data_IF_181397835219
#
_entry.id   IF_181397835219
#
_cell.length_a   1.000
_cell.length_b   1.000
_cell.length_c   1.000
_cell.angle_alpha   90.00
_cell.angle_beta   90.00
_cell.angle_gamma   90.00
#
_symmetry.space_group_name_H-M   'P 1'
#
loop_
_entity.id
_entity.type
_entity.pdbx_description
1 polymer ?
#
# COMPACT_ATOMS: atom_id res chain seq x y z
N UNK A 1 6.68 -0.76 2.42
CA UNK A 1 5.84 -0.28 2.32
C UNK A 1 6.08 1.15 1.52
N UNK A 2 7.32 1.68 1.85
CA UNK A 2 7.57 3.35 1.20
C UNK A 2 7.58 3.29 -0.14
N UNK A 3 8.05 2.13 -0.64
CA UNK A 3 7.91 1.74 -2.45
C UNK A 3 6.66 2.09 -2.79
N UNK A 4 5.87 1.39 -1.81
CA UNK A 4 4.19 1.24 -2.62
C UNK A 4 3.86 2.92 -2.58
N UNK A 5 3.80 3.27 -1.69
CA UNK A 5 3.61 4.93 -1.48
C UNK A 5 4.27 5.59 -2.32
N UNK A 6 5.72 5.42 -2.51
CA UNK A 6 6.18 6.22 -3.70
C UNK A 6 5.57 5.62 -5.07
N UNK A 7 5.50 4.63 -5.77
CA UNK A 7 5.02 4.16 -6.45
C UNK A 7 3.47 4.59 -7.04
N UNK A 8 2.78 5.11 -6.02
CA UNK A 8 1.80 5.23 -6.03
C UNK A 8 1.48 7.02 -6.01
N UNK A 9 2.55 7.84 -5.48
CA UNK A 9 2.89 8.96 -5.84
C UNK A 9 2.59 9.01 -7.31
N UNK A 10 4.15 8.65 -7.86
CA UNK A 10 4.30 8.07 -9.72
C UNK A 10 3.30 8.32 -10.61
N UNK A 11 2.26 7.04 -10.09
CA UNK A 11 0.78 6.86 -11.06
C UNK A 11 -0.29 8.23 -10.54
N UNK A 12 -0.12 9.17 -9.18
CA UNK A 12 -0.77 10.10 -9.42
C UNK A 12 -0.38 11.20 -9.96
N UNK A 13 1.21 10.84 -11.05
CA UNK A 13 1.24 11.98 -11.92
C UNK A 13 0.46 12.06 -13.04
N UNK A 14 -0.19 11.06 -13.81
CA UNK A 14 -1.47 11.16 -14.77
C UNK A 14 -2.70 12.42 -14.11
N UNK A 15 -3.12 12.77 -15.35
CA UNK A 15 -4.19 13.45 -15.20
C UNK A 15 -5.49 12.50 -15.11
N UNK A 16 -6.62 12.91 -14.17
CA UNK A 16 -7.80 11.93 -14.23
C UNK A 16 -8.03 11.68 -15.61
N UNK A 17 -7.83 12.42 -16.42
CA UNK A 17 -8.83 12.42 -18.17
C UNK A 17 -7.81 11.35 -18.82
N UNK A 18 -6.66 11.42 -18.60
CA UNK A 18 -5.17 10.22 -18.97
C UNK A 18 -6.12 8.87 -18.15
N UNK A 19 -5.87 9.02 -17.39
CA UNK A 19 -6.44 7.72 -16.30
C UNK A 19 -7.29 7.24 -16.65
N UNK A 20 -8.45 7.58 -17.24
CA UNK A 20 -10.08 7.51 -17.45
C UNK A 20 -10.03 7.14 -19.26
N UNK A 21 -9.35 7.64 -20.15
CA UNK A 21 -9.25 7.73 -21.40
C UNK A 21 -8.18 6.64 -22.00
N UNK A 22 -6.76 6.20 -21.14
CA UNK A 22 -6.06 5.30 -21.66
C UNK A 22 -5.82 4.10 -20.59
N UNK A 23 -6.14 4.53 -19.40
CA UNK A 23 -4.96 3.56 -18.20
C UNK A 23 -6.64 2.23 -18.02
N UNK A 24 -8.16 3.04 -17.25
CA UNK A 24 -9.22 2.23 -17.04
C UNK A 24 -9.79 1.67 -18.25
N UNK A 25 -9.15 1.80 -19.48
CA UNK A 25 -10.37 0.57 -20.86
C UNK A 25 -9.23 -0.53 -20.37
N UNK A 26 -7.94 -0.29 -20.32
CA UNK A 26 -7.44 -1.59 -20.09
C UNK A 26 -7.40 -2.53 -19.26
N UNK A 27 -8.14 -1.80 -18.11
CA UNK A 27 -8.47 -2.60 -16.92
C UNK A 27 -9.93 -3.11 -16.41
N UNK A 28 -10.78 -2.81 -17.98
CA UNK A 28 -11.87 -3.34 -17.75
C UNK A 28 -12.14 -4.48 -19.21
N UNK A 29 -13.25 -5.38 -19.37
CA UNK A 29 -13.70 -5.53 -20.57
C UNK A 29 -13.84 -4.66 -21.62
N UNK A 30 -13.21 -5.42 -23.04
CA UNK A 30 -12.92 -6.56 -23.16
C UNK A 30 -11.55 -6.58 -23.28
N UNK A 31 -10.79 -5.99 -22.93
CA UNK A 31 -9.33 -5.97 -22.93
C UNK A 31 -8.36 -6.80 -21.80
N UNK A 32 -9.19 -6.73 -20.18
CA UNK A 32 -9.58 -7.60 -19.23
C UNK A 32 -10.73 -8.35 -19.30
N UNK A 33 -10.56 -9.51 -19.17
CA UNK A 33 -11.80 -10.67 -19.13
C UNK A 33 -11.71 -11.31 -17.83
N UNK A 34 -12.00 -10.47 -16.94
CA UNK A 34 -11.58 -11.10 -15.41
C UNK A 34 -12.02 -9.79 -14.19
N UNK A 35 -13.60 -10.28 -13.91
CA UNK A 35 -14.43 -9.31 -13.29
C UNK A 35 -13.70 -9.27 -11.91
N UNK A 36 -13.83 -8.07 -11.74
CA UNK A 36 -13.33 -7.79 -10.25
C UNK A 36 -12.16 -7.47 -9.83
N UNK A 37 -11.11 -7.32 -11.29
CA UNK A 37 -9.56 -7.32 -10.95
C UNK A 37 -9.58 -5.84 -10.26
N UNK A 38 -8.59 -6.43 -9.36
CA UNK A 38 -7.64 -5.24 -8.42
C UNK A 38 -6.47 -5.80 -8.97
N UNK A 39 -5.13 -5.27 -8.84
CA UNK A 39 -4.11 -5.58 -8.77
C UNK A 39 -3.37 -5.38 -7.66
N UNK A 40 -4.42 -5.59 -6.57
CA UNK A 40 -4.08 -6.55 -5.30
C UNK A 40 -3.56 -7.96 -5.41
N UNK A 41 -2.09 -8.35 -5.36
CA UNK A 41 -1.67 -9.28 -5.19
C UNK A 41 -2.35 -10.32 -3.75
N UNK A 42 -3.49 -10.74 -3.86
CA UNK A 42 -4.36 -10.92 -2.98
C UNK A 42 -3.90 -11.97 -1.76
N UNK A 43 -3.59 -12.98 -2.24
CA UNK A 43 -2.43 -13.99 -1.32
C UNK A 43 -1.36 -13.01 -0.50
N UNK A 44 -0.26 -12.78 -1.10
CA UNK A 44 0.47 -12.50 0.07
C UNK A 44 -0.05 -11.12 0.90
N UNK A 45 -0.72 -10.39 0.29
CA UNK A 45 -1.61 -9.18 1.11
C UNK A 45 -2.63 -9.72 2.33
N UNK A 46 -3.25 -10.74 1.94
CA UNK A 46 -3.99 -11.50 2.90
C UNK A 46 -3.04 -12.11 4.14
N UNK A 47 -1.96 -12.95 3.66
CA UNK A 47 -1.24 -13.32 4.14
C UNK A 47 -0.27 -12.31 5.71
N UNK A 48 0.22 -11.46 5.04
CA UNK A 48 0.68 -10.14 5.66
C UNK A 48 0.10 -9.78 6.63
N UNK A 49 -1.54 -9.48 6.61
CA UNK A 49 -2.36 -9.18 7.41
C UNK A 49 -3.10 -9.78 8.32
N UNK A 50 -3.04 -11.09 8.29
CA UNK A 50 -2.60 -12.38 8.86
C UNK A 50 -2.15 -12.63 10.26
N UNK A 51 -0.49 -12.18 9.16
CA UNK A 51 1.01 -12.05 10.52
C UNK A 51 0.57 -10.48 11.38
N UNK A 52 -0.05 -9.54 10.90
CA UNK A 52 -0.02 -8.46 11.64
C UNK A 52 -1.13 -8.70 12.76
N UNK A 53 -2.49 -9.22 12.57
CA UNK A 53 -2.68 -9.72 13.78
C UNK A 53 -2.68 -10.98 14.36
N UNK A 54 -1.76 -11.79 14.15
CA UNK A 54 -1.02 -12.73 14.93
C UNK A 54 0.32 -12.00 15.61
N UNK A 55 0.79 -11.18 15.14
CA UNK A 55 1.26 -10.45 16.20
C UNK A 55 1.15 -9.35 16.81
N UNK A 56 -0.01 -8.84 17.06
CA UNK A 56 -0.44 -7.71 17.82
C UNK A 56 -0.18 -7.69 19.43
N UNK A 57 0.47 -8.68 20.09
CA UNK A 57 0.75 -8.58 21.03
C UNK A 57 2.79 -8.30 21.50
N UNK A 58 2.80 -9.04 20.47
CA UNK A 58 4.38 -8.47 20.03
C UNK A 58 4.61 -7.00 19.93
N UNK A 59 3.55 -6.14 19.16
CA UNK A 59 3.92 -4.83 18.82
C UNK A 59 3.95 -4.20 20.10
N UNK A 60 2.75 -4.36 20.96
CA UNK A 60 2.29 -3.89 22.49
C UNK A 60 3.88 -3.96 23.13
N UNK A 61 4.72 -5.36 23.29
CA UNK A 61 5.60 -5.12 24.36
C UNK A 61 7.10 -5.83 23.60
N UNK A 62 7.48 -4.53 22.19
CA UNK A 62 8.46 -4.55 21.77
C UNK A 62 9.14 -3.90 22.68
N UNK A 63 10.62 -4.85 22.31
CA UNK A 63 11.63 -4.36 22.85
C UNK A 63 12.20 -2.89 22.59
N UNK A 64 12.99 -1.83 23.60
CA UNK A 64 13.36 -0.90 23.53
C UNK A 64 14.51 -0.86 22.23
N UNK A 65 15.12 -1.86 22.01
CA UNK A 65 16.27 -1.23 20.58
C UNK A 65 15.56 -1.79 19.87
N UNK A 66 14.04 -2.19 20.02
CA UNK A 66 13.70 -1.92 18.44
C UNK A 66 12.57 -0.46 17.87
N UNK A 67 12.54 0.19 19.03
CA UNK A 67 11.55 1.21 18.98
C UNK A 67 11.97 2.27 17.70
N UNK A 68 13.41 2.28 17.36
CA UNK A 68 13.42 3.23 16.06
C UNK A 68 13.07 2.06 14.56
N UNK A 69 12.84 1.38 14.35
CA UNK A 69 12.39 0.87 13.44
C UNK A 69 11.14 0.39 13.51
N UNK A 70 10.28 -0.17 14.37
CA UNK A 70 8.84 0.16 14.34
C UNK A 70 8.39 1.59 14.00
N UNK A 71 9.06 2.78 14.65
CA UNK A 71 8.10 4.10 14.33
C UNK A 71 8.97 4.17 12.95
N UNK A 72 9.84 4.07 12.27
CA UNK A 72 9.83 3.87 10.82
C UNK A 72 8.71 2.84 10.30
N UNK A 73 8.72 1.83 10.34
CA UNK A 73 7.48 1.07 9.90
C UNK A 73 6.25 1.44 9.93
N UNK A 74 5.74 2.37 11.24
CA UNK A 74 4.75 2.84 11.29
C UNK A 74 4.74 4.09 10.19
N UNK A 75 5.22 5.29 10.70
CA UNK A 75 5.48 6.11 9.55
C UNK A 75 5.37 5.91 8.08
N UNK A 76 6.15 4.33 7.80
CA UNK A 76 5.93 3.88 6.53
C UNK A 76 4.33 3.98 6.20
N UNK A 77 3.88 2.53 7.11
CA UNK A 77 2.48 2.36 6.96
C UNK A 77 1.54 3.97 6.87
N UNK A 78 1.47 4.86 7.25
CA UNK A 78 0.67 6.16 7.32
C UNK A 78 1.08 6.78 5.68
N UNK A 79 2.47 6.75 5.53
CA UNK A 79 2.77 7.66 4.15
C UNK A 79 1.96 6.42 2.83
N UNK A 80 2.13 5.31 2.87
CA UNK A 80 1.41 4.04 2.09
C UNK A 80 0.07 4.66 1.78
N UNK A 81 -1.11 4.60 3.49
CA UNK A 81 -2.13 4.95 3.55
C UNK A 81 -2.92 6.00 2.82
N UNK A 82 -1.93 7.51 2.88
CA UNK A 82 -1.90 8.62 2.65
C UNK A 82 -2.17 9.16 0.83
N UNK A 83 -0.82 7.94 0.36
CA UNK A 83 -1.03 7.95 -0.76
C UNK A 83 -1.97 7.41 -1.81
N UNK A 84 -2.06 6.02 -1.06
CA UNK A 84 -3.41 5.04 -1.85
C UNK A 84 -4.58 6.21 -1.89
N UNK A 85 -5.14 6.64 -0.94
CA UNK A 85 -5.87 7.94 -0.52
C UNK A 85 -6.28 8.75 -1.67
N UNK A 86 -4.87 9.27 -1.99
CA UNK A 86 -4.79 10.66 -2.46
C UNK A 86 -4.83 10.18 -4.10
N UNK A 87 -4.37 9.24 -4.71
CA UNK A 87 -4.88 8.46 -6.03
C UNK A 87 -5.55 8.26 -6.27
N UNK A 88 -6.40 7.25 -5.08
CA UNK A 88 -7.61 6.99 -4.83
C UNK A 88 -8.71 7.71 -5.10
N UNK A 89 -8.70 8.95 -4.47
CA UNK A 89 -9.81 9.90 -4.83
C UNK A 89 -9.67 10.95 -6.15
N UNK A 90 -7.95 11.30 -6.33
CA UNK A 90 -7.52 11.50 -7.81
C UNK A 90 -8.30 10.73 -8.79
N UNK A 91 -8.29 9.88 -8.80
CA UNK A 91 -8.82 9.05 -9.77
C UNK A 91 -10.57 8.46 -9.69
N UNK A 92 -11.19 9.31 -9.17
CA UNK A 92 -12.63 9.08 -8.87
C UNK A 92 -12.98 8.27 -7.99
N UNK A 93 -12.84 7.37 -6.81
CA UNK A 93 -12.56 6.76 -5.38
C UNK A 93 -13.48 7.07 -4.62
N UNK A 94 -13.59 8.37 -4.69
CA UNK A 94 -14.76 8.77 -3.93
C UNK A 94 -16.23 9.40 -4.35
N UNK A 95 -16.80 8.33 -5.67
CA UNK A 95 -17.56 8.66 -6.69
C UNK A 95 -18.36 6.82 -6.37
N UNK A 96 -19.22 6.66 -6.79
CA UNK A 96 -20.18 5.05 -6.88
C UNK A 96 -19.78 5.21 -8.42
N UNK A 97 -18.87 4.01 -8.45
CA UNK A 97 -18.83 3.72 -9.75
C UNK A 97 -17.14 3.68 -10.19
N UNK A 98 -16.51 4.53 -8.80
CA UNK A 98 -14.72 5.21 -9.55
C UNK A 98 -13.88 3.76 -9.33
N UNK A 99 -14.39 2.67 -8.54
CA UNK A 99 -13.47 1.81 -8.75
C UNK A 99 -14.13 0.70 -9.39
N UNK A 100 -13.04 -0.18 -10.29
CA UNK A 100 -13.00 -1.28 -10.65
C UNK A 100 -13.33 -2.32 -9.74
N UNK A 101 -13.04 -2.40 -8.86
CA UNK A 101 -13.02 -3.87 -7.83
C UNK A 101 -14.72 -3.65 -7.40
N UNK A 102 -14.57 -2.12 -6.76
CA UNK A 102 -16.27 -1.87 -6.32
C UNK A 102 -17.56 -1.20 -6.58
N UNK A 103 -17.38 -1.57 -7.96
CA UNK A 103 -18.25 -0.24 -8.58
C UNK A 103 -19.23 -0.05 -7.95
N UNK A 104 -20.00 -0.36 -6.87
CA UNK A 104 -21.78 -0.99 -5.96
C UNK A 104 -20.95 0.52 -5.12
N UNK A 105 -19.68 1.00 -4.75
CA UNK A 105 -19.23 1.25 -3.54
C UNK A 105 -18.53 2.43 -3.56
N UNK A 106 -18.48 3.65 -2.45
CA UNK A 106 -17.53 4.80 -2.47
C UNK A 106 -15.95 3.59 -1.77
N UNK A 107 -15.04 3.90 -2.54
CA UNK A 107 -13.66 3.51 -2.54
C UNK A 107 -13.06 3.86 -1.16
N UNK A 108 -12.87 5.63 -1.21
CA UNK A 108 -12.33 6.25 -0.07
C UNK A 108 -12.96 5.29 1.16
N UNK A 109 -14.11 5.51 1.45
CA UNK A 109 -14.88 5.11 2.31
C UNK A 109 -14.44 3.42 3.03
N UNK A 110 -14.31 2.70 2.23
CA UNK A 110 -13.73 1.42 2.18
C UNK A 110 -12.47 1.63 2.82
N UNK A 111 -11.31 2.26 2.20
CA UNK A 111 -10.26 2.38 2.40
C UNK A 111 -10.13 2.82 3.71
N UNK A 112 -10.37 3.79 3.76
CA UNK A 112 -9.96 4.50 5.63
C UNK A 112 -10.59 3.84 6.38
N UNK A 113 -11.40 2.82 6.54
CA UNK A 113 -11.96 2.04 7.65
C UNK A 113 -10.77 0.50 7.45
N UNK A 114 -10.70 0.09 6.29
CA UNK A 114 -9.63 -0.87 5.84
C UNK A 114 -8.00 -0.20 6.53
N UNK A 115 -7.61 0.90 6.67
CA UNK A 115 -6.15 1.59 7.00
C UNK A 115 -6.54 1.81 8.03
N UNK A 116 -7.44 2.49 8.92
CA UNK A 116 -7.58 2.20 10.62
C UNK A 116 -7.97 1.24 11.49
N UNK A 117 -8.41 -0.21 10.53
CA UNK A 117 -8.66 -1.48 11.27
C UNK A 117 -7.08 -1.70 11.17
N UNK A 118 -6.00 -1.47 10.32
CA UNK A 118 -4.86 -2.29 10.04
C UNK A 118 -4.25 -1.64 11.08
N UNK A 119 -4.01 -0.20 10.88
CA UNK A 119 -3.31 0.61 12.46
C UNK A 119 -3.78 -0.06 13.73
N UNK A 120 -5.19 -0.30 13.84
CA UNK A 120 -5.19 -0.60 15.32
C UNK A 120 -4.28 -2.25 15.71
N UNK A 121 -3.67 -3.17 14.14
CA UNK A 121 -3.45 -4.24 14.31
C UNK A 121 -1.97 -3.92 14.84
N UNK A 122 -0.96 -2.87 13.73
CA UNK A 122 0.59 -3.02 13.86
C UNK A 122 0.41 -1.68 15.14
N UNK A 123 -0.33 -1.02 15.51
CA UNK A 123 0.17 0.16 16.70
C UNK A 123 -1.24 -0.09 17.74
N UNK A 124 -0.80 -1.76 18.85
CA UNK A 124 -1.91 -1.54 20.04
C UNK A 124 -1.84 -0.33 20.64
N UNK A 125 -0.58 0.49 20.69
CA UNK A 125 -0.52 0.73 22.31
C UNK A 125 -0.75 2.82 21.93
N UNK A 126 -1.07 2.97 20.78
CA UNK A 126 -1.85 4.02 20.03
C UNK A 126 -0.74 5.39 19.82
N UNK A 127 0.65 4.88 19.86
CA UNK A 127 1.92 5.71 19.56
C UNK A 127 1.37 6.90 19.29
N UNK A 128 1.65 7.95 19.43
CA UNK A 128 1.98 8.95 17.96
C UNK A 128 3.29 8.61 17.28
N UNK A 129 3.09 9.16 16.10
CA UNK A 129 4.10 9.11 14.76
C UNK A 129 4.72 10.41 14.38
N UNK A 130 5.20 10.96 14.78
CA UNK A 130 5.77 12.54 14.35
C UNK A 130 6.24 12.10 13.01
N UNK A 131 5.96 12.98 12.05
CA UNK A 131 6.41 12.89 10.29
C UNK A 131 7.58 12.86 10.43
N UNK A 132 8.66 12.37 10.60
CA UNK A 132 10.26 12.70 10.50
C UNK A 132 10.38 12.47 9.14
N UNK A 133 10.59 13.58 8.39
CA UNK A 133 10.42 14.08 6.56
C UNK A 133 12.15 13.97 6.35
N UNK A 134 13.19 13.53 7.10
CA UNK A 134 14.17 13.06 7.43
C UNK A 134 14.63 11.51 5.91
N UNK A 135 13.59 10.68 6.22
CA UNK A 135 13.44 9.50 5.18
C UNK A 135 12.82 9.77 3.81
N UNK A 136 13.25 10.77 3.91
CA UNK A 136 12.38 10.99 1.92
C UNK A 136 14.10 11.65 1.51
N UNK A 137 15.17 12.16 2.58
CA UNK A 137 16.49 12.36 1.85
C UNK A 137 17.42 11.77 0.77
N UNK A 138 17.14 10.39 0.90
CA UNK A 138 18.24 9.73 -0.31
C UNK A 138 16.82 9.12 -0.96
N UNK A 139 16.68 9.25 -2.15
CA UNK A 139 15.95 8.43 -2.97
C UNK A 139 16.84 7.26 -3.38
N UNK A 140 18.27 7.30 -3.54
CA UNK A 140 19.03 6.16 -3.92
C UNK A 140 19.06 5.04 -3.07
N UNK A 141 18.58 4.76 -1.47
CA UNK A 141 18.22 3.63 -0.81
C UNK A 141 16.84 3.02 -1.23
N UNK A 142 15.84 3.89 -1.66
CA UNK A 142 14.85 3.80 -2.18
C UNK A 142 15.17 2.87 -3.20
N UNK A 143 15.63 3.45 -3.95
CA UNK A 143 15.86 2.37 -5.53
C UNK A 143 16.91 1.72 -5.29
N UNK A 144 17.70 0.93 -4.74
CA UNK A 144 19.04 0.42 -4.51
C UNK A 144 17.92 -1.16 -4.03
N UNK A 145 16.82 -0.59 -3.40
CA UNK A 145 15.63 -2.08 -3.02
C UNK A 145 14.94 -2.34 -4.55
N UNK A 146 14.94 -1.70 -5.49
CA UNK A 146 14.25 -1.81 -6.85
C UNK A 146 14.72 -3.41 -7.25
N UNK A 147 13.85 -4.42 -7.19
CA UNK A 147 13.74 -5.48 -7.95
C UNK A 147 13.39 -5.18 -9.40
N UNK A 148 14.62 -5.73 -10.04
CA UNK A 148 14.07 -5.63 -11.62
C UNK A 148 12.60 -6.33 -12.06
N UNK A 149 12.57 -7.86 -11.23
CA UNK A 149 11.11 -8.45 -11.59
C UNK A 149 11.25 -8.56 -10.26
N UNK A 150 9.45 -9.77 -9.91
CA UNK A 150 8.66 -10.41 -8.52
C UNK A 150 9.21 -11.38 -8.90
N UNK A 151 9.64 -11.79 -9.21
CA UNK A 151 10.69 -13.34 -9.38
C UNK A 151 11.93 -12.81 -8.56
N UNK A 152 12.56 -11.82 -8.92
CA UNK A 152 13.78 -11.54 -7.62
C UNK A 152 13.12 -11.45 -6.47
N UNK A 153 12.56 -10.72 -6.45
CA UNK A 153 11.85 -9.86 -4.62
C UNK A 153 11.53 -11.50 -4.43
N UNK A 154 10.97 -12.37 -4.85
CA UNK A 154 10.48 -13.76 -4.20
C UNK A 154 11.69 -14.47 -3.89
N UNK A 155 12.69 -14.72 -4.78
CA UNK A 155 14.05 -15.70 -4.87
C UNK A 155 14.90 -15.25 -3.36
N UNK A 156 14.93 -13.90 -3.11
CA UNK A 156 15.78 -13.33 -2.11
C UNK A 156 15.17 -13.29 -0.83
N UNK A 157 13.31 -13.27 -0.98
CA UNK A 157 12.73 -13.19 0.23
C UNK A 157 12.84 -14.85 0.73
N UNK A 158 13.13 -15.55 0.27
CA UNK A 158 12.58 -17.20 0.30
C UNK A 158 14.06 -18.01 0.65
N UNK A 159 15.72 -17.21 0.35
CA UNK A 159 16.78 -17.54 0.08
C UNK A 159 17.22 -18.26 -1.35
N UNK A 160 16.21 -18.65 -2.20
CA UNK A 160 16.26 -19.39 -3.21
C UNK A 160 17.64 -18.57 -4.38
N UNK A 161 18.54 -19.58 -5.10
CA UNK A 161 19.04 -18.97 -6.04
C UNK A 161 18.80 -19.57 -7.19
N UNK A 162 19.30 -18.91 -8.15
CA UNK A 162 18.65 -18.79 -9.72
C UNK A 162 19.37 -20.31 -10.24
#
# INVERSE_FOLDING_TARGET
MIGAGAVMKLAGSYSRKEYQEQILPTMKPPNLKIDGFSGLMSWDHAYLVTLWKQNKKNFQNLPLSLQPQYEKFLLAYKMMGSSHRNICSKFGGGEVGGSVKHPTKNALLALEKIVQARWHMINPSHKSVHECMEMMNDPRELIQTGFKNYLQLLLRAFNLEL
#
